data_IF_414033482411
#
_entry.id   IF_414033482411
#
_cell.length_a   1.000
_cell.length_b   1.000
_cell.length_c   1.000
_cell.angle_alpha   90.00
_cell.angle_beta   90.00
_cell.angle_gamma   90.00
#
_symmetry.space_group_name_H-M   'P 1'
#
loop_
_entity.id
_entity.type
_entity.pdbx_description
1 polymer ?
#
# COMPACT_ATOMS: atom_id res chain seq x y z
N UNK A 1 -20.65 14.26 33.02
CA UNK A 1 -20.65 13.40 32.12
C UNK A 1 -19.07 12.89 31.53
N UNK A 2 -18.22 11.60 31.53
CA UNK A 2 -17.16 11.74 30.84
C UNK A 2 -17.10 11.24 29.14
N UNK A 3 -16.89 11.99 28.12
CA UNK A 3 -17.24 12.24 26.74
C UNK A 3 -16.59 10.99 26.21
N UNK A 4 -17.20 9.96 25.52
CA UNK A 4 -16.87 8.86 24.53
C UNK A 4 -15.59 9.26 24.04
N UNK A 5 -14.51 8.88 24.44
CA UNK A 5 -13.51 9.34 22.92
C UNK A 5 -12.44 7.47 22.66
N UNK A 6 -12.09 7.48 21.44
CA UNK A 6 -11.41 6.67 21.14
C UNK A 6 -10.12 6.33 21.88
N UNK A 7 -9.55 5.82 22.29
CA UNK A 7 -8.66 5.35 23.07
C UNK A 7 -7.46 3.99 22.63
N UNK A 8 -7.62 4.11 21.23
CA UNK A 8 -7.01 2.81 20.39
C UNK A 8 -7.17 2.58 19.07
N UNK A 9 -6.53 1.99 18.70
CA UNK A 9 -5.97 2.13 16.63
C UNK A 9 -7.45 1.34 16.21
N UNK A 10 -7.82 0.23 16.77
CA UNK A 10 -8.72 -0.60 16.67
C UNK A 10 -10.52 0.60 16.11
N UNK A 11 -10.44 1.38 16.89
CA UNK A 11 -11.61 1.84 16.80
C UNK A 11 -11.43 3.08 15.85
N UNK A 12 -10.25 3.79 15.46
CA UNK A 12 -9.63 4.50 14.77
C UNK A 12 -10.51 4.04 13.22
N UNK A 13 -11.15 4.84 12.46
CA UNK A 13 -11.07 4.94 10.97
C UNK A 13 -10.21 5.54 10.39
N UNK A 14 -9.87 4.76 9.17
CA UNK A 14 -8.91 5.32 7.63
C UNK A 14 -9.25 6.92 7.80
N UNK A 15 -10.64 7.23 7.18
CA UNK A 15 -10.96 8.68 7.93
C UNK A 15 -10.03 9.78 8.31
N UNK A 16 -10.44 9.03 9.91
CA UNK A 16 -10.28 10.23 10.92
C UNK A 16 -8.41 9.67 11.13
N UNK A 17 -7.98 8.45 10.68
CA UNK A 17 -6.91 8.49 10.57
C UNK A 17 -5.85 9.89 9.57
N UNK A 18 -6.02 10.14 8.64
CA UNK A 18 -6.26 11.06 7.41
C UNK A 18 -6.09 12.44 8.08
N UNK A 19 -7.31 12.59 8.84
CA UNK A 19 -7.66 14.24 9.47
C UNK A 19 -6.49 14.27 10.36
N UNK A 20 -5.92 13.11 11.36
CA UNK A 20 -4.84 13.16 12.27
C UNK A 20 -3.54 13.22 11.57
N UNK A 21 -3.60 12.81 10.59
CA UNK A 21 -2.12 13.13 9.87
C UNK A 21 -1.87 14.34 8.93
N UNK A 22 -3.31 15.44 8.69
CA UNK A 22 -3.61 16.50 8.39
C UNK A 22 -3.25 17.35 9.06
N UNK A 23 -3.78 17.18 10.81
CA UNK A 23 -3.55 17.77 11.70
C UNK A 23 -2.17 18.16 12.10
N UNK A 24 -1.75 16.77 11.73
CA UNK A 24 0.05 16.94 12.46
C UNK A 24 0.85 17.27 11.66
N UNK A 25 0.38 17.17 10.14
CA UNK A 25 1.22 18.19 9.12
C UNK A 25 1.36 19.77 9.23
N UNK A 26 0.09 20.16 9.88
CA UNK A 26 0.04 21.47 9.93
C UNK A 26 0.85 22.20 10.54
N UNK A 27 1.58 23.24 10.02
CA UNK A 27 2.86 24.22 10.69
C UNK A 27 2.22 24.94 11.33
N UNK A 28 1.45 25.53 11.18
CA UNK A 28 0.67 26.94 11.75
C UNK A 28 0.06 27.01 13.08
N UNK A 29 -0.90 25.71 13.81
CA UNK A 29 -0.66 24.88 15.11
C UNK A 29 0.54 24.61 15.81
N UNK A 30 0.09 24.99 16.88
CA UNK A 30 1.20 24.83 17.97
C UNK A 30 0.51 22.96 18.42
N UNK A 31 1.54 22.64 19.37
CA UNK A 31 1.47 20.86 19.49
C UNK A 31 0.62 20.75 20.67
N UNK A 32 -0.33 21.92 21.59
CA UNK A 32 -1.34 21.52 22.08
C UNK A 32 -2.66 22.14 21.58
N UNK A 33 -2.33 23.25 20.29
CA UNK A 33 -3.87 23.51 19.95
C UNK A 33 -4.05 21.75 18.95
N UNK A 34 -2.95 21.46 18.26
CA UNK A 34 -2.97 20.27 17.51
C UNK A 34 -3.55 18.73 18.31
N UNK A 35 -3.05 18.52 19.83
CA UNK A 35 -3.97 17.41 20.61
C UNK A 35 -5.34 18.01 20.68
N UNK A 36 -6.23 18.81 21.25
CA UNK A 36 -7.51 19.46 20.59
C UNK A 36 -8.19 19.19 19.29
N UNK A 37 -7.32 19.70 18.29
CA UNK A 37 -8.06 18.79 17.37
C UNK A 37 -8.24 17.20 17.14
N UNK A 38 -7.10 16.61 17.65
CA UNK A 38 -7.13 15.21 17.54
C UNK A 38 -8.33 14.52 18.68
N UNK A 39 -8.35 15.14 20.44
CA UNK A 39 -9.62 15.15 20.42
C UNK A 39 -11.12 15.12 19.71
N UNK A 40 -10.91 16.56 19.08
CA UNK A 40 -12.04 16.41 18.44
C UNK A 40 -12.12 15.49 17.28
N UNK A 41 -11.39 15.03 16.85
CA UNK A 41 -11.34 13.82 15.91
C UNK A 41 -11.61 12.59 16.01
N UNK A 42 -11.67 12.28 17.37
CA UNK A 42 -11.72 11.00 18.04
C UNK A 42 -12.86 10.90 19.04
N UNK A 43 -13.78 11.76 19.29
CA UNK A 43 -14.46 12.13 20.13
C UNK A 43 -15.83 13.02 19.55
N UNK A 44 -17.23 12.43 20.42
CA UNK A 44 -18.17 13.63 20.06
C UNK A 44 -18.07 14.60 19.99
N UNK A 45 -17.43 15.50 20.65
CA UNK A 45 -16.93 16.83 21.02
C UNK A 45 -16.52 17.49 20.03
N UNK A 46 -17.13 18.84 19.74
CA UNK A 46 -16.78 19.75 18.87
C UNK A 46 -15.47 20.90 19.82
N UNK A 47 -15.36 21.64 18.96
CA UNK A 47 -14.04 22.44 19.33
C UNK A 47 -14.46 23.55 20.68
N UNK A 48 -15.47 24.27 20.46
CA UNK A 48 -15.86 24.90 21.47
C UNK A 48 -16.36 24.36 22.94
N UNK A 49 -16.65 22.65 22.72
CA UNK A 49 -17.02 22.00 23.69
C UNK A 49 -15.75 21.74 24.56
N UNK A 50 -14.96 21.19 23.55
CA UNK A 50 -13.06 21.31 24.21
C UNK A 50 -12.52 22.41 25.21
N UNK A 51 -13.16 23.30 24.35
CA UNK A 51 -12.15 24.15 25.15
C UNK A 51 -12.94 25.35 26.32
N UNK A 52 -13.98 24.65 26.53
CA UNK A 52 -14.64 25.17 27.54
C UNK A 52 -14.34 24.17 28.75
N UNK A 53 -13.88 23.20 28.53
CA UNK A 53 -13.91 22.29 29.34
C UNK A 53 -12.45 22.61 30.65
N UNK A 54 -12.07 22.33 31.75
CA UNK A 54 -11.81 22.38 32.55
C UNK A 54 -10.56 21.67 32.80
N UNK A 55 -9.77 22.25 33.07
CA UNK A 55 -8.27 21.27 32.82
C UNK A 55 -8.13 20.01 33.69
N UNK A 56 -9.11 19.54 34.65
CA UNK A 56 -9.03 18.39 35.72
C UNK A 56 -10.00 17.47 34.39
N UNK A 57 -10.52 17.73 33.43
CA UNK A 57 -11.37 17.30 32.54
C UNK A 57 -10.54 16.98 31.31
N UNK A 58 -9.85 18.30 30.60
CA UNK A 58 -8.93 17.67 29.56
C UNK A 58 -8.11 16.82 29.85
N UNK A 59 -7.62 16.60 30.90
CA UNK A 59 -6.05 16.03 31.01
C UNK A 59 -6.34 14.36 30.88
N UNK A 60 -7.58 14.12 31.26
CA UNK A 60 -7.64 12.49 30.73
C UNK A 60 -7.81 12.52 29.30
N UNK A 61 -8.48 13.41 28.58
CA UNK A 61 -8.88 13.33 27.09
C UNK A 61 -7.53 13.47 26.57
N UNK A 62 -6.89 13.92 27.08
CA UNK A 62 -5.00 14.55 26.03
C UNK A 62 -4.08 13.07 26.46
N UNK A 63 -4.64 12.19 27.96
CA UNK A 63 -4.18 11.08 28.20
C UNK A 63 -4.53 9.84 27.22
N UNK A 64 -5.90 9.95 27.12
CA UNK A 64 -6.49 8.65 26.31
C UNK A 64 -6.16 8.99 24.85
N UNK A 65 -5.50 10.11 24.51
CA UNK A 65 -5.08 9.97 23.02
C UNK A 65 -3.75 9.99 22.67
N UNK A 66 -2.83 9.10 23.70
CA UNK A 66 -1.29 8.97 23.80
C UNK A 66 -0.77 7.90 22.73
N UNK A 67 -2.27 6.67 22.26
CA UNK A 67 -1.36 6.02 21.76
C UNK A 67 -1.69 6.42 20.26
N UNK A 68 -1.58 7.67 19.88
CA UNK A 68 -1.37 8.26 18.58
C UNK A 68 -0.08 7.91 18.71
N UNK A 69 0.99 8.17 19.40
CA UNK A 69 2.36 7.86 19.50
C UNK A 69 2.43 6.82 19.71
N UNK A 70 1.81 5.19 19.34
CA UNK A 70 2.38 3.91 19.32
C UNK A 70 2.26 3.33 18.13
N UNK A 71 3.00 2.91 18.00
CA UNK A 71 2.76 1.82 16.66
C UNK A 71 1.39 1.19 16.46
N UNK A 72 1.05 0.90 15.27
CA UNK A 72 -0.16 0.12 14.80
C UNK A 72 0.62 -0.92 14.71
N UNK A 73 -0.11 -2.03 15.79
CA UNK A 73 0.25 -3.64 15.19
C UNK A 73 -0.80 -4.05 13.96
N UNK A 74 -0.32 -4.63 13.20
CA UNK A 74 -0.88 -5.25 12.66
C UNK A 74 -1.78 -6.47 12.96
N UNK A 75 -2.86 -6.84 12.28
CA UNK A 75 -3.61 -8.16 12.22
C UNK A 75 -3.81 -8.41 11.79
N UNK A 76 -4.66 -9.99 11.90
CA UNK A 76 -4.50 -11.00 10.75
C UNK A 76 -5.39 -10.54 9.51
N UNK A 77 -5.03 -10.72 8.54
CA UNK A 77 -6.20 -10.57 6.98
C UNK A 77 -7.17 -11.04 7.17
N UNK A 78 -8.39 -10.16 6.79
CA UNK A 78 -9.84 -11.26 6.49
C UNK A 78 -9.41 -11.16 5.11
N UNK A 79 -10.10 -12.01 4.39
CA UNK A 79 -10.75 -12.36 3.05
C UNK A 79 -11.72 -11.53 2.75
N UNK A 80 -13.15 -11.68 3.71
CA UNK A 80 -13.92 -10.35 3.96
C UNK A 80 -13.90 -9.40 4.85
N UNK A 81 -14.49 -7.98 4.37
CA UNK A 81 -14.68 -7.14 4.80
C UNK A 81 -15.89 -6.49 4.72
N UNK A 82 -16.71 -5.99 6.63
CA UNK A 82 -17.95 -5.48 6.73
C UNK A 82 -17.69 -3.99 6.46
N UNK A 83 -18.39 -2.83 5.80
CA UNK A 83 -18.50 -1.74 5.64
C UNK A 83 -19.79 -1.16 4.83
N UNK A 84 -19.57 -0.27 5.74
CA UNK A 84 -21.06 0.59 5.90
C UNK A 84 -22.67 -0.71 5.25
N UNK A 85 -22.20 -1.75 5.73
CA UNK A 85 -23.68 -2.35 5.39
C UNK A 85 -22.78 -3.44 4.03
N UNK A 86 -22.09 -3.27 3.43
CA UNK A 86 -21.97 -3.49 1.95
C UNK A 86 -20.59 -4.48 2.66
N UNK A 87 -20.22 -5.62 1.79
CA UNK A 87 -19.04 -6.79 1.88
C UNK A 87 -18.03 -6.40 0.72
N UNK A 88 -16.91 -6.41 0.67
CA UNK A 88 -15.60 -6.48 0.59
C UNK A 88 -14.61 -7.39 0.26
N UNK A 89 -14.13 -7.85 -0.56
CA UNK A 89 -12.99 -9.21 -0.98
C UNK A 89 -12.03 -8.18 -1.17
N UNK A 90 -11.17 -8.95 -0.27
CA UNK A 90 -9.57 -8.51 -0.35
C UNK A 90 -8.78 -9.16 -1.67
N UNK A 91 -8.55 -8.44 -2.96
CA UNK A 91 -7.56 -8.40 -3.52
C UNK A 91 -6.21 -8.94 -3.40
N UNK A 92 -6.31 -10.00 -2.65
CA UNK A 92 -4.27 -10.45 -2.27
C UNK A 92 -3.90 -11.07 -3.34
N UNK A 93 -3.87 -11.59 -4.81
CA UNK A 93 -3.08 -11.85 -5.97
C UNK A 93 -3.37 -10.84 -6.94
N UNK A 94 -2.28 -10.36 -6.87
CA UNK A 94 -1.58 -9.22 -7.37
C UNK A 94 -1.88 -9.87 -9.18
N UNK A 95 -1.78 -11.44 -9.65
CA UNK A 95 -2.54 -11.84 -11.09
C UNK A 95 -3.78 -12.13 -11.36
N UNK A 96 -4.65 -11.15 -10.35
CA UNK A 96 -6.24 -11.17 -10.28
C UNK A 96 -6.54 -9.86 -9.98
N UNK A 97 -5.05 -9.33 -10.27
CA UNK A 97 -5.19 -7.48 -11.01
C UNK A 97 -5.40 -7.08 -12.02
N UNK A 98 -6.76 -6.75 -12.69
CA UNK A 98 -6.38 -5.81 -13.95
C UNK A 98 -5.69 -4.89 -14.51
N UNK A 99 -5.54 -4.87 -16.01
CA UNK A 99 -4.90 -3.38 -16.42
C UNK A 99 -4.94 -2.20 -15.89
N UNK A 100 -6.82 -2.01 -15.65
CA UNK A 100 -7.16 -0.89 -15.27
C UNK A 100 -6.77 -0.67 -13.58
N UNK A 101 -7.18 -1.82 -12.79
CA UNK A 101 -6.67 -1.68 -11.51
C UNK A 101 -4.87 -1.22 -11.51
N UNK A 102 -4.26 -1.54 -12.17
CA UNK A 102 -2.85 -1.59 -12.39
C UNK A 102 -2.70 -0.14 -12.88
N UNK A 103 -3.18 0.50 -14.26
CA UNK A 103 -3.01 1.54 -14.27
C UNK A 103 -3.37 2.64 -13.36
N UNK A 104 -4.54 2.53 -12.35
CA UNK A 104 -5.20 3.17 -11.44
C UNK A 104 -4.61 3.21 -10.19
N UNK A 105 -4.06 2.21 -9.48
CA UNK A 105 -3.01 2.14 -8.51
C UNK A 105 -1.43 3.04 -9.03
N UNK A 106 -0.82 2.44 -9.87
CA UNK A 106 0.20 3.30 -10.54
C UNK A 106 -0.04 4.98 -10.34
N UNK A 107 -0.77 5.02 -10.78
CA UNK A 107 -1.33 6.70 -11.06
C UNK A 107 -1.79 7.30 -9.52
N UNK A 108 -1.63 6.05 -8.30
CA UNK A 108 -2.20 6.94 -6.86
C UNK A 108 -0.83 6.98 -5.94
N UNK A 109 0.14 6.21 -6.81
CA UNK A 109 1.09 6.03 -5.90
C UNK A 109 2.76 7.07 -6.70
N UNK A 110 2.27 7.23 -8.03
CA UNK A 110 3.23 8.29 -8.36
C UNK A 110 4.00 9.30 -7.40
N UNK A 111 3.04 10.07 -6.63
CA UNK A 111 3.48 10.87 -6.12
C UNK A 111 3.42 10.84 -4.43
N UNK A 112 4.32 10.48 -3.87
CA UNK A 112 4.61 9.99 -2.61
C UNK A 112 4.07 10.62 -1.46
N UNK A 113 4.26 12.53 -1.65
CA UNK A 113 3.30 13.16 -0.88
C UNK A 113 1.63 12.74 -0.56
N UNK A 114 1.10 12.44 -1.43
CA UNK A 114 -0.19 11.94 -1.86
C UNK A 114 -0.43 10.88 -1.94
N UNK A 115 -0.22 9.67 -1.04
CA UNK A 115 -0.13 8.52 -0.91
C UNK A 115 -0.60 8.35 0.36
N UNK A 116 -0.69 9.27 1.41
CA UNK A 116 -1.26 8.90 2.61
C UNK A 116 -3.06 9.76 2.38
N UNK A 117 -2.87 10.54 1.66
CA UNK A 117 -4.18 11.54 0.96
C UNK A 117 -4.91 10.29 0.45
N UNK A 118 -4.25 9.56 -0.42
CA UNK A 118 -5.01 8.37 -1.74
C UNK A 118 -5.66 7.16 -1.03
N UNK A 119 -5.28 7.14 0.42
CA UNK A 119 -5.15 5.96 0.84
C UNK A 119 -6.27 4.92 0.77
N UNK A 120 -7.36 5.62 0.69
CA UNK A 120 -8.76 5.30 0.75
C UNK A 120 -9.17 5.19 -0.93
N UNK A 121 -8.62 5.31 -1.47
CA UNK A 121 -8.43 5.09 -2.94
C UNK A 121 -7.26 4.26 -3.57
N UNK A 122 -6.48 3.75 -3.05
CA UNK A 122 -5.50 2.71 -3.16
C UNK A 122 -6.19 1.33 -2.84
N UNK A 123 -6.50 1.59 -1.01
CA UNK A 123 -7.67 0.39 -0.51
C UNK A 123 -8.65 -0.07 -1.18
N UNK A 124 -9.38 1.13 -1.87
CA UNK A 124 -10.54 0.62 -3.01
C UNK A 124 -10.14 -0.02 -4.02
N UNK A 125 -8.76 0.48 -5.01
CA UNK A 125 -8.74 -0.56 -6.00
C UNK A 125 -8.22 -1.79 -6.04
N UNK A 126 -7.71 -2.46 -4.12
CA UNK A 126 -7.19 -3.30 -3.83
C UNK A 126 -9.11 -4.30 -3.73
N UNK A 127 -10.15 -3.55 -3.62
CA UNK A 127 -11.34 -4.22 -2.47
C UNK A 127 -12.17 -4.53 -3.69
N UNK A 128 -13.13 -5.65 -3.73
CA UNK A 128 -13.73 -6.20 -4.68
C UNK A 128 -15.41 -5.93 -4.27
N UNK A 129 -16.04 -5.70 -4.54
CA UNK A 129 -17.47 -5.39 -3.46
C UNK A 129 -18.20 -7.11 -3.92
N UNK A 130 -18.86 -7.42 -3.16
CA UNK A 130 -19.37 -8.49 -3.08
C UNK A 130 -20.68 -8.19 -3.62
N UNK A 131 -21.41 -9.15 -5.15
CA UNK A 131 -22.48 -8.96 -5.28
C UNK A 131 -23.51 -9.31 -4.32
N UNK A 132 -24.73 -8.82 -4.23
CA UNK A 132 -26.03 -8.86 -3.28
C UNK A 132 -26.28 -10.13 -3.64
N UNK A 133 -26.58 -11.41 -3.02
CA UNK A 133 -27.20 -12.10 -3.04
C UNK A 133 -28.74 -12.67 -3.63
N UNK A 134 -29.70 -12.74 -4.61
CA UNK A 134 -30.80 -12.57 -4.61
C UNK A 134 -31.51 -13.99 -4.31
N UNK A 135 -32.42 -14.01 -3.40
CA UNK A 135 -33.36 -14.90 -2.79
C UNK A 135 -33.18 -16.51 -3.80
N UNK A 136 -33.48 -16.31 -5.06
CA UNK A 136 -33.12 -17.43 -6.16
C UNK A 136 -31.54 -18.44 -5.72
N UNK A 137 -30.79 -17.40 -5.71
CA UNK A 137 -29.10 -17.68 -5.45
C UNK A 137 -28.77 -18.20 -4.22
N UNK A 138 -29.47 -17.73 -3.20
CA UNK A 138 -29.57 -18.52 -1.88
C UNK A 138 -29.94 -19.21 -1.67
N UNK A 139 -31.28 -19.55 -2.18
CA UNK A 139 -31.91 -21.04 -2.25
C UNK A 139 -30.95 -22.22 -2.85
N UNK A 140 -30.26 -21.64 -4.00
CA UNK A 140 -29.46 -22.64 -4.73
C UNK A 140 -28.31 -22.99 -4.09
N UNK A 141 -27.89 -22.49 -2.87
CA UNK A 141 -26.35 -22.81 -2.20
C UNK A 141 -25.45 -22.28 -3.20
N UNK A 142 -25.59 -21.31 -3.92
CA UNK A 142 -24.72 -20.70 -4.41
C UNK A 142 -23.48 -19.70 -4.18
N UNK A 143 -22.12 -19.97 -3.99
CA UNK A 143 -21.48 -19.23 -3.43
C UNK A 143 -21.65 -17.82 -3.65
N UNK A 144 -21.47 -16.85 -2.54
CA UNK A 144 -21.47 -15.37 -3.66
C UNK A 144 -20.44 -14.94 -4.15
N UNK A 145 -20.50 -14.33 -5.14
CA UNK A 145 -19.22 -14.25 -5.98
C UNK A 145 -19.00 -12.42 -6.10
N UNK A 146 -17.59 -11.97 -6.28
CA UNK A 146 -16.74 -10.44 -6.38
C UNK A 146 -18.03 -10.01 -7.55
N UNK A 147 -17.74 -8.77 -7.77
CA UNK A 147 -18.01 -7.94 -9.11
C UNK A 147 -17.00 -7.70 -10.04
N UNK A 148 -16.78 -7.43 -11.07
CA UNK A 148 -15.68 -7.31 -11.36
C UNK A 148 -15.30 -5.72 -11.43
N UNK A 149 -13.92 -5.53 -11.05
CA UNK A 149 -13.55 -3.83 -11.45
C UNK A 149 -14.83 -3.16 -12.07
N UNK A 150 -15.15 -1.95 -11.47
CA UNK A 150 -15.93 -1.18 -12.03
C UNK A 150 -17.39 -1.53 -13.01
N UNK A 151 -17.58 -2.64 -12.35
CA UNK A 151 -18.79 -3.28 -13.37
C UNK A 151 -19.66 -2.60 -13.30
N UNK A 152 -20.50 -2.38 -11.75
CA UNK A 152 -21.55 -1.29 -11.05
C UNK A 152 -21.17 -0.55 -10.22
N UNK A 153 -19.94 -1.17 -9.64
CA UNK A 153 -19.77 -0.10 -7.78
C UNK A 153 -18.20 1.00 -9.05
N UNK A 154 -18.32 2.14 -8.62
CA UNK A 154 -17.31 2.86 -8.69
C UNK A 154 -16.51 3.02 -7.78
N UNK A 155 -15.22 3.56 -8.36
CA UNK A 155 -14.16 3.14 -7.27
C UNK A 155 -14.05 4.63 -6.49
N UNK A 156 -14.77 5.55 -6.48
CA UNK A 156 -15.13 6.80 -5.30
C UNK A 156 -16.05 6.10 -4.37
N UNK A 157 -17.53 5.04 -5.06
CA UNK A 157 -18.01 5.07 -4.29
C UNK A 157 -17.80 3.91 -3.29
N UNK A 158 -16.22 3.06 -3.63
CA UNK A 158 -15.79 1.76 -2.82
C UNK A 158 -15.16 2.45 -2.05
N UNK A 159 -13.98 3.80 -2.28
CA UNK A 159 -13.43 4.39 -1.93
C UNK A 159 -14.10 5.28 -0.78
N UNK A 160 -15.21 5.81 -0.88
CA UNK A 160 -16.00 6.59 0.54
C UNK A 160 -15.77 5.22 1.13
N UNK A 161 -16.24 4.19 1.06
CA UNK A 161 -16.75 3.25 2.25
C UNK A 161 -15.65 2.77 2.83
N UNK A 162 -13.97 2.88 2.40
CA UNK A 162 -12.66 2.62 2.77
C UNK A 162 -12.52 3.26 3.90
N UNK A 163 -12.83 4.63 3.56
CA UNK A 163 -12.86 5.88 5.40
C UNK A 163 -13.38 5.46 6.37
N UNK A 164 -14.54 4.16 6.13
CA UNK A 164 -14.98 4.23 7.33
C UNK A 164 -14.18 2.75 8.23
N UNK A 165 -12.99 2.17 7.26
CA UNK A 165 -12.18 1.06 7.80
C UNK A 165 -11.42 1.10 8.72
N UNK A 166 -11.44 0.28 9.64
CA UNK A 166 -10.46 0.35 10.61
C UNK A 166 -9.15 0.62 10.19
N UNK A 167 -8.60 1.47 10.85
CA UNK A 167 -7.02 1.71 10.33
C UNK A 167 -5.42 0.21 10.18
N UNK A 168 -6.06 -0.18 11.67
CA UNK A 168 -5.70 -1.46 11.91
C UNK A 168 -5.99 -1.98 11.12
N UNK A 169 -7.32 -2.42 9.93
CA UNK A 169 -6.95 -3.19 9.25
C UNK A 169 -6.30 -2.63 7.97
N UNK A 170 -6.37 -1.06 7.35
CA UNK A 170 -6.04 -1.05 6.62
C UNK A 170 -4.43 -1.06 6.48
N UNK A 171 -3.62 -0.54 8.10
CA UNK A 171 -2.63 -1.15 7.83
C UNK A 171 -1.73 -2.66 8.06
N UNK A 172 -2.63 -3.62 8.46
CA UNK A 172 -2.14 -5.01 8.04
C UNK A 172 -2.15 -5.18 6.46
N UNK A 173 -3.31 -4.62 5.49
CA UNK A 173 -3.27 -4.85 4.09
C UNK A 173 -2.12 -4.18 3.86
N UNK A 174 -1.61 -3.01 4.15
CA UNK A 174 -0.57 -2.55 3.60
C UNK A 174 0.56 -2.92 3.60
N UNK A 175 0.83 -3.34 5.34
CA UNK A 175 2.11 -4.50 5.49
C UNK A 175 2.34 -5.77 4.93
N UNK A 176 0.98 -6.33 4.30
CA UNK A 176 1.07 -7.66 4.02
C UNK A 176 1.92 -7.42 2.02
N UNK A 177 1.04 -6.14 1.68
CA UNK A 177 1.40 -5.88 0.11
C UNK A 177 3.23 -5.78 -0.22
N UNK A 178 3.76 -4.16 0.97
CA UNK A 178 5.08 -3.95 1.57
C UNK A 178 5.45 -5.45 1.79
N UNK A 179 5.38 -6.58 2.45
CA UNK A 179 5.70 -7.59 2.65
C UNK A 179 6.27 -8.76 1.20
N UNK A 180 5.28 -8.76 0.45
CA UNK A 180 5.01 -8.90 -0.77
C UNK A 180 5.69 -8.50 -2.03
N UNK A 181 6.02 -6.88 -1.53
CA UNK A 181 7.01 -6.11 -2.95
C UNK A 181 8.63 -6.54 -2.68
N UNK A 182 8.63 -6.70 -1.23
CA UNK A 182 10.22 -7.00 -0.37
C UNK A 182 10.63 -8.15 -1.18
N UNK A 183 9.64 -9.36 -1.32
CA UNK A 183 9.65 -10.84 -1.25
C UNK A 183 10.00 -10.98 -2.88
N UNK A 184 9.07 -9.80 -3.85
CA UNK A 184 8.99 -9.69 -5.39
C UNK A 184 10.61 -9.20 -6.15
N UNK A 185 11.14 -8.30 -4.95
CA UNK A 185 12.21 -7.63 -5.08
C UNK A 185 13.17 -8.24 -5.34
N UNK A 186 13.32 -9.02 -4.32
CA UNK A 186 14.41 -10.12 -3.89
C UNK A 186 14.38 -10.83 -5.27
N UNK A 187 13.63 -11.60 -5.18
CA UNK A 187 13.27 -12.52 -6.62
C UNK A 187 13.65 -11.85 -7.97
N UNK A 188 13.28 -11.06 -8.29
CA UNK A 188 13.84 -10.06 -9.01
C UNK A 188 15.08 -10.01 -9.36
N UNK A 189 15.88 -9.37 -8.29
CA UNK A 189 17.47 -9.04 -8.12
C UNK A 189 18.10 -10.58 -8.47
N UNK A 190 17.75 -11.56 -7.59
CA UNK A 190 18.19 -12.74 -7.77
C UNK A 190 18.39 -13.66 -9.64
N UNK A 191 17.05 -13.04 -9.93
CA UNK A 191 16.65 -13.29 -11.34
C UNK A 191 17.76 -12.60 -12.06
N UNK A 192 17.87 -10.88 -12.26
CA UNK A 192 18.83 -10.10 -12.93
C UNK A 192 20.18 -10.73 -12.92
N UNK A 193 20.48 -10.51 -11.67
CA UNK A 193 21.62 -11.77 -11.29
C UNK A 193 22.33 -12.80 -11.85
N UNK A 194 21.35 -13.43 -12.40
CA UNK A 194 21.70 -14.86 -12.53
C UNK A 194 21.78 -14.30 -14.81
N UNK A 195 20.94 -13.87 -14.73
CA UNK A 195 21.16 -13.24 -16.25
C UNK A 195 22.20 -12.63 -17.03
N UNK A 196 22.69 -11.52 -16.28
CA UNK A 196 23.72 -10.83 -16.21
C UNK A 196 25.16 -11.90 -16.78
N UNK A 197 25.67 -12.46 -16.27
CA UNK A 197 26.50 -13.54 -16.80
C UNK A 197 25.95 -14.47 -18.11
N UNK A 198 24.98 -14.57 -18.27
CA UNK A 198 24.30 -15.51 -19.40
C UNK A 198 24.35 -14.59 -20.28
N UNK A 199 24.31 -13.61 -20.36
CA UNK A 199 23.86 -12.33 -21.95
C UNK A 199 25.67 -11.84 -21.86
N UNK A 200 26.02 -11.85 -20.94
CA UNK A 200 27.99 -11.62 -20.96
C UNK A 200 28.96 -12.86 -21.84
N UNK A 201 27.85 -13.47 -20.98
CA UNK A 201 29.07 -14.68 -21.96
C UNK A 201 28.35 -15.05 -23.57
N UNK A 202 27.38 -15.03 -23.94
CA UNK A 202 26.61 -15.01 -25.28
C UNK A 202 27.21 -13.93 -26.26
N UNK A 203 27.12 -12.68 -25.45
CA UNK A 203 27.99 -11.74 -26.05
C UNK A 203 29.60 -11.70 -26.51
N UNK A 204 30.38 -12.62 -25.30
CA UNK A 204 31.95 -12.87 -25.49
C UNK A 204 31.87 -14.02 -26.51
N UNK A 205 30.79 -14.88 -26.64
CA UNK A 205 31.40 -16.24 -27.60
C UNK A 205 31.02 -15.85 -29.37
N UNK A 206 30.27 -14.69 -28.96
CA UNK A 206 29.65 -13.69 -30.37
C UNK A 206 30.89 -13.20 -30.98
N UNK A 207 31.71 -12.48 -29.87
CA UNK A 207 32.75 -11.57 -30.53
C UNK A 207 34.03 -12.63 -30.37
N UNK A 208 34.12 -13.59 -29.63
CA UNK A 208 35.70 -14.55 -30.05
C UNK A 208 35.41 -15.34 -31.44
N UNK A 209 33.87 -15.76 -31.58
CA UNK A 209 33.00 -16.49 -32.80
C UNK A 209 34.29 -15.68 -33.98
N UNK A 210 33.67 -14.09 -34.17
CA UNK A 210 33.81 -13.58 -35.08
C UNK A 210 35.35 -12.97 -35.29
N UNK A 211 36.17 -13.04 -34.02
CA UNK A 211 37.33 -12.42 -33.92
C UNK A 211 38.23 -13.98 -34.74
N UNK A 212 37.66 -15.11 -34.49
CA UNK A 212 38.40 -16.44 -35.21
C UNK A 212 37.99 -16.58 -36.57
N UNK A 213 36.35 -16.33 -36.83
CA UNK A 213 36.52 -16.77 -38.52
C UNK A 213 37.03 -15.49 -38.81
N UNK A 214 37.99 -15.36 -40.09
CA UNK A 214 38.96 -14.67 -40.71
C UNK A 214 38.02 -13.54 -41.51
N UNK A 215 36.57 -13.98 -41.50
CA UNK A 215 36.00 -13.11 -41.90
C UNK A 215 35.36 -11.70 -41.67
N UNK A 216 36.10 -11.14 -40.35
CA UNK A 216 35.82 -9.87 -39.98
C UNK A 216 36.88 -9.45 -38.97
N UNK A 217 37.93 -8.22 -39.06
CA UNK A 217 38.70 -7.79 -38.11
C UNK A 217 37.84 -7.54 -36.91
N UNK A 218 37.52 -7.64 -35.41
CA UNK A 218 36.92 -6.85 -34.39
C UNK A 218 37.12 -5.21 -35.01
N UNK A 219 36.34 -4.38 -34.46
CA UNK A 219 36.72 -2.76 -34.64
C UNK A 219 37.14 -2.53 -32.78
N UNK A 220 38.04 -1.11 -32.94
CA UNK A 220 38.25 -1.05 -31.84
C UNK A 220 37.20 -0.95 -30.43
N UNK A 221 36.29 -0.80 -30.98
CA UNK A 221 34.78 -0.84 -29.60
C UNK A 221 34.55 -2.28 -29.24
N UNK A 222 34.91 -3.15 -30.30
CA UNK A 222 34.36 -4.37 -29.64
C UNK A 222 35.21 -5.07 -29.28
N UNK A 223 36.59 -4.91 -28.96
CA UNK A 223 38.07 -5.18 -28.42
C UNK A 223 38.07 -4.65 -27.44
N UNK A 224 37.45 -3.65 -27.02
CA UNK A 224 37.47 -3.02 -25.86
C UNK A 224 36.44 -3.36 -25.01
N UNK A 225 35.06 -3.79 -25.98
CA UNK A 225 33.86 -4.61 -25.08
C UNK A 225 34.49 -6.17 -24.64
N UNK A 226 35.07 -6.10 -25.61
CA UNK A 226 35.84 -7.95 -25.25
C UNK A 226 36.65 -7.98 -23.87
N UNK A 227 37.53 -6.89 -23.93
CA UNK A 227 38.36 -6.83 -22.42
C UNK A 227 37.60 -6.54 -21.15
N UNK A 228 36.55 -5.30 -21.40
CA UNK A 228 35.43 -5.10 -20.21
C UNK A 228 34.88 -6.36 -19.73
N UNK A 229 33.99 -7.08 -20.81
CA UNK A 229 33.43 -8.34 -20.06
C UNK A 229 34.25 -9.36 -19.48
N UNK A 230 34.97 -9.54 -20.02
CA UNK A 230 35.91 -10.60 -19.41
C UNK A 230 36.77 -10.37 -18.12
N UNK A 231 37.22 -9.10 -17.85
CA UNK A 231 37.21 -8.56 -16.41
C UNK A 231 36.09 -8.33 -15.52
N UNK A 232 35.09 -7.79 -16.15
CA UNK A 232 33.77 -7.91 -15.05
C UNK A 232 33.06 -9.53 -14.80
N UNK A 233 33.52 -10.49 -16.05
CA UNK A 233 33.04 -11.71 -15.39
C UNK A 233 34.42 -12.49 -14.42
N UNK A 234 35.34 -11.87 -14.58
CA UNK A 234 36.57 -12.53 -13.41
C UNK A 234 36.71 -12.04 -12.45
N UNK A 235 36.45 -10.41 -12.24
CA UNK A 235 36.13 -9.78 -10.93
C UNK A 235 35.12 -10.08 -10.02
N UNK A 236 34.27 -11.48 -10.59
CA UNK A 236 33.45 -11.73 -9.46
C UNK A 236 32.32 -10.98 -9.38
N UNK A 237 32.19 -10.13 -9.68
CA UNK A 237 30.88 -8.67 -9.59
C UNK A 237 29.54 -9.66 -9.89
N UNK A 238 29.74 -10.68 -10.87
CA UNK A 238 27.96 -10.90 -11.14
C UNK A 238 28.39 -12.49 -10.75
N UNK A 239 29.01 -13.07 -9.60
CA UNK A 239 28.85 -14.39 -9.11
C UNK A 239 29.69 -14.91 -7.94
N UNK A 240 29.77 -15.47 -7.04
CA UNK A 240 29.35 -17.02 -6.86
C UNK A 240 27.64 -16.60 -6.13
#
# INVERSE_FOLDING_TARGET
MVAHIKDNWVDVTLGEFQQILDIQSDKVLDDFSKDLKKIEVLSDLNENEINSLPMNKLKPLLSAISFLSEEIKPVDLKDLYKVNNKEYKLVRDITQITGAQFTDLMALLQDKDQVNKNLHLIVGVLMAPMKKQTFFSSLLRRKKQTEKYLEHTTLDDIAEDMLYMSIVDIHSISNFFFALSVKFQAVSFSWVEKQIPMQLNEVLKTLKEKRNSNKEKLNQTEEALLQQIQLLLNAGIFGT
#
